data_IF_996861836877
#
_entry.id   IF_996861836877
#
_cell.length_a   1.000
_cell.length_b   1.000
_cell.length_c   1.000
_cell.angle_alpha   90.00
_cell.angle_beta   90.00
_cell.angle_gamma   90.00
#
_symmetry.space_group_name_H-M   'P 1'
#
loop_
_entity.id
_entity.type
_entity.pdbx_description
1 polymer ?
#
# COMPACT_ATOMS: atom_id res chain seq x y z
N UNK A 1 15.62 -5.17 9.55
CA UNK A 1 13.86 -5.67 9.39
C UNK A 1 12.77 -3.96 9.81
N UNK A 2 13.76 -3.49 11.46
CA UNK A 2 12.69 -2.23 11.86
C UNK A 2 12.75 -1.02 10.75
N UNK A 3 13.90 -1.16 9.97
CA UNK A 3 13.33 -0.14 9.07
C UNK A 3 12.11 -0.54 7.74
N UNK A 4 11.81 -1.98 7.70
CA UNK A 4 11.05 -2.25 6.77
C UNK A 4 9.56 -1.88 7.57
N UNK A 5 9.75 -1.37 8.91
CA UNK A 5 8.27 -1.38 9.62
C UNK A 5 8.50 -0.07 10.34
N UNK A 6 8.62 0.83 9.67
CA UNK A 6 8.81 2.61 9.46
C UNK A 6 9.28 3.15 10.84
N UNK A 7 9.99 2.58 11.31
CA UNK A 7 10.41 3.17 13.35
C UNK A 7 11.58 4.06 12.84
N UNK A 8 11.82 4.61 11.64
CA UNK A 8 12.92 5.72 11.15
C UNK A 8 12.36 6.48 10.49
N UNK A 9 12.52 7.65 10.71
CA UNK A 9 11.95 8.97 9.85
C UNK A 9 12.86 9.18 8.53
N UNK A 10 14.06 8.00 8.06
CA UNK A 10 14.70 7.70 7.02
C UNK A 10 14.09 7.28 5.52
N UNK A 11 13.78 7.94 4.92
CA UNK A 11 13.11 6.85 4.25
C UNK A 11 14.13 5.80 3.13
N UNK A 12 13.39 4.32 3.76
CA UNK A 12 14.47 3.56 2.95
C UNK A 12 14.35 3.17 1.31
N UNK A 13 12.91 3.49 0.80
CA UNK A 13 12.98 3.30 -1.03
C UNK A 13 11.82 4.21 -0.98
N UNK A 14 12.29 4.63 -2.45
CA UNK A 14 11.08 5.77 -2.79
C UNK A 14 10.30 4.99 -4.01
N UNK A 15 10.38 3.89 -3.85
CA UNK A 15 9.26 2.87 -5.26
C UNK A 15 8.96 2.30 -4.51
N UNK A 16 8.65 1.85 -3.17
CA UNK A 16 7.16 1.07 -2.41
C UNK A 16 6.35 1.10 -1.89
N UNK A 17 5.88 2.54 -2.78
CA UNK A 17 4.70 2.77 -3.04
C UNK A 17 4.00 3.28 -1.07
N UNK A 18 2.70 3.93 -1.02
CA UNK A 18 2.50 4.56 -0.07
C UNK A 18 2.21 3.90 0.98
N UNK A 19 2.25 4.18 2.82
CA UNK A 19 1.65 3.60 3.42
C UNK A 19 0.16 2.76 3.14
N UNK A 20 -0.37 3.54 2.72
CA UNK A 20 -2.11 2.79 2.70
C UNK A 20 -2.01 1.31 1.26
N UNK A 21 -0.66 2.09 0.36
CA UNK A 21 -1.02 1.04 -0.73
C UNK A 21 -0.09 -0.41 -0.29
N UNK A 22 0.99 -0.34 0.53
CA UNK A 22 1.31 -0.83 1.60
C UNK A 22 0.13 -2.06 2.28
N UNK A 23 -0.56 -1.28 3.30
CA UNK A 23 -1.28 -2.13 4.14
C UNK A 23 -2.12 -2.57 3.24
N UNK A 24 -2.80 -2.11 2.00
CA UNK A 24 -3.89 -2.89 1.16
C UNK A 24 -2.87 -4.27 0.72
N UNK A 25 -1.78 -4.26 0.51
CA UNK A 25 -0.66 -5.65 -0.34
C UNK A 25 -0.78 -6.12 0.71
N UNK A 26 -0.57 -6.15 1.95
CA UNK A 26 -0.71 -7.06 3.11
C UNK A 26 -1.65 -7.57 3.23
N UNK A 27 -3.11 -6.75 3.42
CA UNK A 27 -4.63 -7.00 3.87
C UNK A 27 -4.89 -8.06 2.73
N UNK A 28 -4.55 -7.54 1.25
CA UNK A 28 -5.11 -8.39 0.46
C UNK A 28 -4.50 -10.23 0.45
N UNK A 29 -3.08 -9.96 0.64
CA UNK A 29 -2.21 -11.26 0.30
C UNK A 29 -2.68 -12.14 1.90
N UNK A 30 -2.88 -11.54 2.99
CA UNK A 30 -3.69 -12.20 4.17
C UNK A 30 -4.84 -12.94 3.94
N UNK A 31 -5.93 -11.89 3.19
CA UNK A 31 -7.40 -12.65 2.94
C UNK A 31 -6.93 -13.86 1.81
N UNK A 32 -5.88 -14.31 1.41
CA UNK A 32 -5.46 -15.34 0.46
C UNK A 32 -4.93 -16.23 1.16
N UNK A 33 -4.60 -15.93 2.34
CA UNK A 33 -3.88 -16.90 2.83
C UNK A 33 -2.36 -16.79 2.63
N UNK A 34 -1.85 -16.03 2.03
CA UNK A 34 -0.81 -15.86 1.52
C UNK A 34 0.35 -15.70 2.52
N UNK A 35 1.49 -16.51 3.00
CA UNK A 35 2.77 -16.07 3.72
C UNK A 35 2.36 -15.90 5.58
N UNK A 36 1.21 -17.16 5.57
CA UNK A 36 0.48 -17.35 7.21
C UNK A 36 1.57 -17.64 7.91
N UNK A 37 2.17 -18.06 7.68
CA UNK A 37 3.53 -18.81 8.34
C UNK A 37 4.81 -18.14 8.51
N UNK A 38 4.73 -16.51 7.87
CA UNK A 38 5.64 -16.00 8.10
C UNK A 38 5.51 -15.28 9.02
N UNK A 39 7.13 -14.09 9.74
CA UNK A 39 6.71 -13.60 10.70
C UNK A 39 6.11 -12.59 10.71
N UNK A 40 6.46 -11.87 9.28
CA UNK A 40 6.13 -10.23 9.18
C UNK A 40 4.97 -10.63 8.98
N UNK A 41 4.13 -11.19 8.26
CA UNK A 41 2.43 -11.54 8.28
C UNK A 41 1.94 -11.83 9.90
N UNK A 42 2.68 -12.71 10.44
CA UNK A 42 2.09 -12.73 11.73
C UNK A 42 1.67 -11.28 12.52
N UNK A 43 2.91 -10.63 12.20
CA UNK A 43 3.50 -9.04 12.89
C UNK A 43 2.50 -7.97 12.41
N UNK A 44 1.72 -8.34 11.00
CA UNK A 44 0.83 -7.44 10.37
C UNK A 44 -0.61 -7.57 10.75
N UNK A 45 -1.25 -8.99 11.22
CA UNK A 45 -2.68 -9.50 11.39
C UNK A 45 -2.60 -8.87 12.65
N UNK A 46 -1.36 -9.24 13.86
CA UNK A 46 -1.62 -8.81 15.25
C UNK A 46 -1.46 -7.28 15.55
N UNK A 47 -0.20 -6.59 15.11
CA UNK A 47 -0.29 -5.10 15.71
C UNK A 47 -0.60 -4.10 14.81
N UNK A 48 -0.74 -4.50 13.26
CA UNK A 48 -0.59 -3.12 12.32
C UNK A 48 -2.45 -3.41 12.11
N UNK A 49 -2.63 -4.40 11.55
CA UNK A 49 -4.53 -4.83 11.31
C UNK A 49 -5.17 -4.13 12.08
N UNK A 50 -5.40 -4.28 13.58
CA UNK A 50 -6.40 -3.84 14.37
C UNK A 50 -6.02 -2.19 14.66
N UNK A 51 -4.92 -1.50 14.42
CA UNK A 51 -4.52 -0.18 14.38
C UNK A 51 -5.36 0.49 13.31
N UNK A 52 -5.45 0.02 11.69
CA UNK A 52 -5.89 0.71 10.62
C UNK A 52 -8.00 0.69 10.51
N UNK A 53 -7.88 1.85 10.73
CA UNK A 53 -9.34 2.19 10.81
C UNK A 53 -10.12 1.93 9.42
N UNK A 54 -10.77 1.05 9.06
CA UNK A 54 -11.08 0.75 8.02
C UNK A 54 -10.72 0.45 6.58
N UNK A 55 -9.70 -0.74 6.83
CA UNK A 55 -9.07 -1.09 5.54
C UNK A 55 -9.72 -1.48 4.61
N UNK A 56 -10.54 -2.05 4.42
CA UNK A 56 -11.64 -2.03 3.27
C UNK A 56 -12.11 -0.32 2.16
N UNK A 57 -11.96 -0.07 3.20
CA UNK A 57 -12.80 1.80 2.52
C UNK A 57 -11.27 2.24 1.97
N UNK A 58 -10.07 2.27 2.33
CA UNK A 58 -8.47 2.44 1.90
C UNK A 58 -8.07 1.74 1.13
N UNK A 59 -8.33 0.56 0.84
CA UNK A 59 -8.41 -0.85 0.01
C UNK A 59 -8.90 -0.23 -1.69
N UNK A 60 -10.42 0.24 -1.41
CA UNK A 60 -11.09 0.90 -2.73
C UNK A 60 -10.47 1.94 -2.79
N UNK A 61 -9.74 2.96 -2.08
CA UNK A 61 -9.31 4.22 -2.72
C UNK A 61 -7.98 4.23 -3.32
N UNK A 62 -7.19 2.98 -2.65
CA UNK A 62 -5.87 2.64 -3.41
C UNK A 62 -5.87 2.58 -4.81
N UNK A 63 -7.25 1.74 -5.32
CA UNK A 63 -7.21 0.83 -6.91
C UNK A 63 -8.10 2.20 -7.30
N UNK A 64 -8.39 3.63 -6.55
CA UNK A 64 -9.68 4.49 -7.70
C UNK A 64 -8.78 4.70 -8.20
N UNK A 65 -9.13 4.88 -10.00
CA UNK A 65 -8.46 5.52 -11.10
C UNK A 65 -8.74 7.05 -10.45
N UNK A 66 -7.52 8.11 -11.03
CA UNK A 66 -6.93 8.95 -10.63
C UNK A 66 -6.81 9.84 -12.02
N UNK A 67 -7.38 10.71 -12.17
CA UNK A 67 -6.86 12.15 -13.39
C UNK A 67 -5.78 12.69 -12.79
N UNK A 68 -4.85 12.71 -11.48
CA UNK A 68 -3.60 13.44 -10.93
C UNK A 68 -2.49 12.96 -11.71
N UNK A 69 -2.46 13.00 -12.83
CA UNK A 69 -0.75 12.12 -13.46
C UNK A 69 0.24 13.74 -13.88
N UNK A 70 1.56 12.97 -13.72
CA UNK A 70 2.76 14.15 -13.90
C UNK A 70 2.64 14.60 -16.03
N UNK A 71 1.93 13.95 -16.22
CA UNK A 71 2.05 13.36 -17.80
C UNK A 71 2.12 14.95 -18.34
N UNK A 72 2.83 15.45 -18.94
CA UNK A 72 3.17 16.82 -19.33
C UNK A 72 1.94 17.31 -20.33
N UNK A 73 1.45 18.28 -20.40
CA UNK A 73 0.29 18.55 -20.93
C UNK A 73 0.05 18.29 -22.57
N UNK A 74 1.05 17.93 -23.49
CA UNK A 74 1.29 18.07 -24.65
C UNK A 74 1.40 16.31 -24.64
N UNK A 75 1.26 15.32 -23.69
CA UNK A 75 0.77 14.23 -24.17
C UNK A 75 -0.46 14.20 -23.36
N UNK A 76 -1.20 15.43 -23.02
CA UNK A 76 -2.93 14.87 -22.05
C UNK A 76 -3.45 14.66 -23.39
N UNK A 77 -3.44 14.94 -24.88
CA UNK A 77 -4.64 14.55 -25.74
C UNK A 77 -4.40 12.94 -26.20
N UNK A 78 -3.48 12.74 -26.01
CA UNK A 78 -4.06 11.04 -26.06
C UNK A 78 -4.27 9.84 -24.89
N UNK A 79 -4.68 10.54 -23.54
CA UNK A 79 -5.39 9.96 -22.77
C UNK A 79 -6.48 9.63 -22.45
N UNK A 80 -7.19 10.29 -23.68
CA UNK A 80 -8.59 10.38 -23.99
C UNK A 80 -9.17 9.04 -25.30
N UNK A 81 -8.99 7.73 -24.64
CA UNK A 81 -9.02 7.01 -25.58
C UNK A 81 -10.59 5.98 -25.22
#
# INVERSE_FOLDING_TARGET
YKKLLGVMQIKPFDCVGTPEEVQTAFYLAMLRREYDNDIIMKLFQKEVLPKIKDIETISKEVFKLSDKHRIPKEFQQVLNG
#
